data_IF_565945653941
#
_entry.id   IF_565945653941
#
_cell.length_a   1.000
_cell.length_b   1.000
_cell.length_c   1.000
_cell.angle_alpha   90.00
_cell.angle_beta   90.00
_cell.angle_gamma   90.00
#
_symmetry.space_group_name_H-M   'P 1'
#
loop_
_entity.id
_entity.type
_entity.pdbx_description
1 polymer ?
#
# COMPACT_ATOMS: atom_id res chain seq x y z
N UNK A 1 -4.92 0.45 -15.35
CA UNK A 1 -4.41 -0.10 -14.28
C UNK A 1 -4.80 1.63 -13.50
N UNK A 2 -6.11 1.07 -12.35
CA UNK A 2 -6.45 2.21 -11.36
C UNK A 2 -5.90 1.65 -9.98
N UNK A 3 -5.74 2.83 -9.09
CA UNK A 3 -5.04 2.74 -8.10
C UNK A 3 -5.65 3.34 -6.93
N UNK A 4 -6.37 3.65 -5.77
CA UNK A 4 -6.90 4.18 -4.87
C UNK A 4 -6.11 4.04 -3.15
N UNK A 5 -5.01 4.68 -3.04
CA UNK A 5 -4.46 4.84 -1.78
C UNK A 5 -5.24 5.73 -0.76
N UNK A 6 -5.42 4.63 0.36
CA UNK A 6 -5.62 5.46 1.74
C UNK A 6 -4.61 5.09 2.84
N UNK A 7 -4.19 6.22 3.58
CA UNK A 7 -3.64 6.36 4.71
C UNK A 7 -4.20 6.78 5.91
N UNK A 8 -4.65 5.93 7.10
CA UNK A 8 -4.68 6.50 8.17
C UNK A 8 -4.15 6.86 8.76
N UNK A 9 -4.20 7.60 9.85
CA UNK A 9 -2.85 8.60 10.88
C UNK A 9 -3.32 8.22 12.35
N UNK A 10 -2.58 7.78 13.25
CA UNK A 10 -3.36 7.80 14.48
C UNK A 10 -1.72 8.09 15.54
N UNK A 11 -1.67 8.35 16.53
CA UNK A 11 -0.49 8.94 17.10
C UNK A 11 -0.99 7.72 18.71
N UNK A 12 -0.30 6.60 18.86
CA UNK A 12 -0.33 5.76 19.51
C UNK A 12 0.88 5.69 20.43
N UNK A 13 1.25 5.59 21.76
CA UNK A 13 2.17 5.71 23.10
C UNK A 13 3.35 7.10 22.92
N UNK A 14 2.67 7.73 22.57
CA UNK A 14 3.42 8.83 22.02
C UNK A 14 4.30 8.59 20.18
N UNK A 15 4.09 7.52 19.27
CA UNK A 15 4.70 7.31 18.33
C UNK A 15 3.60 7.45 17.52
N UNK A 16 3.79 8.31 16.43
CA UNK A 16 2.73 8.03 15.00
C UNK A 16 2.77 6.67 14.37
N UNK A 17 1.50 6.49 14.12
CA UNK A 17 1.20 5.19 13.41
C UNK A 17 0.18 5.69 11.74
N UNK A 18 0.98 4.63 11.32
CA UNK A 18 0.30 4.84 9.68
C UNK A 18 0.17 3.40 9.41
N UNK A 19 -1.82 3.52 8.29
CA UNK A 19 -2.23 2.20 8.31
C UNK A 19 -1.97 2.50 6.72
N UNK A 20 -1.75 1.56 5.94
CA UNK A 20 -1.86 2.30 4.54
C UNK A 20 -2.53 1.20 3.91
N UNK A 21 -3.17 1.84 2.95
CA UNK A 21 -4.26 0.85 2.12
C UNK A 21 -4.24 1.22 0.53
N UNK A 22 -3.87 -0.05 0.10
CA UNK A 22 -4.14 0.29 -1.52
C UNK A 22 -5.06 -0.82 -2.22
N UNK A 23 -5.50 -0.13 -2.76
CA UNK A 23 -6.69 -1.33 -3.77
C UNK A 23 -6.24 -0.66 -5.41
N UNK A 24 -5.87 -1.96 -6.27
CA UNK A 24 -5.13 -1.43 -7.19
C UNK A 24 -6.20 -2.72 -8.26
N UNK A 25 -6.68 -1.95 -9.58
CA UNK A 25 -7.27 -3.11 -10.62
C UNK A 25 -6.05 -3.07 -11.75
N UNK A 26 -5.67 -4.45 -11.54
CA UNK A 26 -4.54 -4.39 -12.56
C UNK A 26 -5.38 -5.06 -13.91
N UNK A 27 -4.62 -4.90 -15.15
CA UNK A 27 -5.22 -5.81 -16.19
C UNK A 27 -4.47 -6.56 -16.75
N UNK A 28 -4.85 -8.20 -16.81
CA UNK A 28 -3.89 -8.83 -17.62
C UNK A 28 -4.11 -9.93 -19.04
N UNK A 29 -3.26 -9.14 -19.39
CA UNK A 29 -3.48 -8.66 -20.87
C UNK A 29 -2.56 -10.07 -21.66
N UNK A 30 -1.56 -10.90 -21.07
CA UNK A 30 -0.78 -11.81 -21.82
C UNK A 30 -0.29 -12.88 -20.77
N UNK A 31 -0.72 -14.33 -20.95
CA UNK A 31 -0.10 -15.11 -20.37
C UNK A 31 0.25 -16.51 -21.40
N UNK A 32 1.67 -16.09 -21.42
CA UNK A 32 2.76 -16.53 -22.38
C UNK A 32 2.80 -18.54 -22.01
N UNK A 33 2.64 -18.83 -20.90
CA UNK A 33 2.55 -20.50 -20.69
C UNK A 33 1.18 -21.02 -20.70
N UNK A 34 0.06 -20.26 -21.30
CA UNK A 34 -1.04 -20.93 -20.83
C UNK A 34 -1.46 -21.57 -22.34
N UNK A 35 -0.62 -22.25 -22.81
CA UNK A 35 -1.13 -23.00 -24.15
C UNK A 35 -1.48 -24.15 -24.09
N UNK A 36 -1.55 -24.89 -22.70
CA UNK A 36 -1.93 -26.30 -22.07
C UNK A 36 -2.41 -25.85 -20.34
N UNK A 37 -2.37 -25.03 -20.15
CA UNK A 37 -3.32 -24.94 -18.91
C UNK A 37 -4.14 -24.40 -18.86
N UNK A 38 -5.75 -24.33 -18.33
CA UNK A 38 -6.48 -23.21 -18.43
C UNK A 38 -6.29 -22.21 -17.29
N UNK A 39 -7.05 -21.15 -17.85
CA UNK A 39 -7.18 -19.84 -16.72
C UNK A 39 -8.31 -20.33 -15.88
N UNK A 40 -7.80 -21.08 -15.01
CA UNK A 40 -8.86 -21.19 -13.67
C UNK A 40 -9.12 -20.25 -12.71
N UNK A 41 -9.72 -20.18 -11.78
CA UNK A 41 -10.07 -19.05 -10.73
C UNK A 41 -9.01 -19.64 -10.06
N UNK A 42 -8.56 -20.42 -9.72
CA UNK A 42 -7.18 -20.62 -8.90
C UNK A 42 -6.39 -19.79 -9.39
N UNK A 43 -5.85 -19.87 -10.39
CA UNK A 43 -4.57 -19.44 -11.18
C UNK A 43 -5.11 -17.93 -11.06
N UNK A 44 -5.95 -17.74 -11.00
CA UNK A 44 -6.24 -15.95 -10.95
C UNK A 44 -6.21 -15.69 -9.64
N UNK A 45 -6.22 -16.05 -8.66
CA UNK A 45 -5.96 -16.17 -7.20
C UNK A 45 -5.06 -16.27 -7.27
N UNK A 46 -4.08 -16.86 -7.80
CA UNK A 46 -2.15 -17.42 -7.47
C UNK A 46 -2.02 -16.02 -7.95
N UNK A 47 -2.28 -15.41 -9.34
CA UNK A 47 -1.84 -14.31 -9.83
C UNK A 47 -2.14 -12.82 -9.04
N UNK A 48 -3.43 -12.72 -8.33
CA UNK A 48 -3.62 -11.89 -7.74
C UNK A 48 -3.05 -11.62 -6.45
N UNK A 49 -2.61 -12.68 -6.17
CA UNK A 49 -1.67 -12.79 -4.95
C UNK A 49 -0.74 -12.61 -4.82
N UNK A 50 0.18 -13.34 -5.78
CA UNK A 50 1.48 -12.79 -5.96
C UNK A 50 1.49 -11.26 -6.37
N UNK A 51 0.51 -10.57 -7.15
CA UNK A 51 1.06 -9.12 -7.01
C UNK A 51 0.06 -8.31 -6.07
N UNK A 52 -0.50 -8.92 -5.22
CA UNK A 52 -0.65 -8.02 -3.96
C UNK A 52 0.68 -7.98 -3.05
N UNK A 53 1.45 -9.22 -3.03
CA UNK A 53 2.33 -9.42 -2.39
C UNK A 53 3.87 -8.64 -3.08
N UNK A 54 4.15 -8.48 -4.41
CA UNK A 54 4.80 -7.71 -4.74
C UNK A 54 4.79 -6.23 -4.53
N UNK A 55 3.73 -6.00 -4.92
CA UNK A 55 3.09 -4.38 -5.05
C UNK A 55 3.60 -4.19 -2.80
N UNK A 56 3.13 -4.90 -2.18
CA UNK A 56 3.05 -4.82 -0.81
C UNK A 56 4.85 -4.49 -0.27
N UNK A 57 5.68 -5.26 -0.82
CA UNK A 57 6.99 -5.79 -0.76
C UNK A 57 7.55 -4.09 -1.42
N UNK A 58 7.19 -3.95 -2.46
CA UNK A 58 7.62 -2.87 -2.73
C UNK A 58 7.26 -1.14 -2.18
N UNK A 59 6.03 -1.31 -1.27
CA UNK A 59 5.84 0.12 -0.79
C UNK A 59 6.30 -0.08 0.62
N UNK A 60 6.60 -1.22 1.35
CA UNK A 60 7.65 -2.00 2.61
C UNK A 60 8.97 -1.26 2.72
N UNK A 61 9.37 -1.74 1.68
CA UNK A 61 10.66 -1.41 1.16
C UNK A 61 10.88 -0.20 1.15
N UNK A 62 10.30 0.77 0.27
CA UNK A 62 10.25 2.50 0.02
C UNK A 62 9.91 2.92 1.46
N UNK A 63 8.83 3.06 1.65
CA UNK A 63 8.96 3.34 3.41
C UNK A 63 9.42 2.78 4.64
N UNK A 64 10.52 1.90 4.23
CA UNK A 64 11.62 1.65 5.13
C UNK A 64 13.02 2.55 4.65
N UNK A 65 12.96 2.34 3.66
CA UNK A 65 14.00 3.44 3.34
C UNK A 65 14.06 4.71 3.29
N UNK A 66 12.76 5.17 3.21
CA UNK A 66 12.73 6.54 3.96
C UNK A 66 12.67 7.04 5.44
N UNK A 67 12.02 6.00 5.94
CA UNK A 67 12.01 6.04 7.51
C UNK A 67 13.52 5.84 7.87
N UNK A 68 14.16 4.83 7.66
CA UNK A 68 15.40 4.53 8.37
C UNK A 68 16.75 4.90 7.99
N UNK A 69 16.69 4.91 6.21
CA UNK A 69 18.27 5.23 5.62
C UNK A 69 18.23 6.59 5.29
N UNK A 70 17.09 7.43 4.57
CA UNK A 70 17.28 8.44 4.22
C UNK A 70 16.60 9.40 5.27
N UNK A 71 16.06 8.98 6.24
CA UNK A 71 15.57 10.00 7.07
C UNK A 71 14.65 10.97 6.68
N UNK A 72 13.80 10.95 5.54
CA UNK A 72 13.26 11.98 4.79
C UNK A 72 11.91 11.60 4.23
N UNK A 73 10.62 12.23 4.15
CA UNK A 73 9.11 12.48 4.29
C UNK A 73 8.85 12.76 2.99
N UNK A 74 9.28 12.29 1.78
CA UNK A 74 8.55 12.87 0.75
C UNK A 74 7.21 12.55 0.61
N UNK A 75 6.61 12.20 1.51
CA UNK A 75 5.49 11.03 1.27
C UNK A 75 4.38 12.28 2.03
N UNK A 76 4.89 12.99 2.88
CA UNK A 76 4.13 14.19 3.68
C UNK A 76 2.67 13.71 4.94
N UNK A 77 4.01 12.46 5.77
CA UNK A 77 3.27 11.79 6.48
C UNK A 77 3.28 12.91 7.95
N UNK A 78 4.23 14.20 7.90
CA UNK A 78 4.30 14.89 8.63
C UNK A 78 2.84 15.82 8.54
N UNK A 79 2.36 16.06 7.56
CA UNK A 79 1.01 17.25 7.22
C UNK A 79 -0.25 16.37 7.81
N UNK A 80 0.23 14.92 7.67
CA UNK A 80 -0.86 13.45 8.02
C UNK A 80 -1.24 13.63 9.87
N UNK A 81 0.06 13.28 10.21
CA UNK A 81 0.25 13.75 11.40
C UNK A 81 -0.37 15.01 12.42
N UNK A 82 0.38 15.94 11.61
CA UNK A 82 -0.07 17.32 11.93
C UNK A 82 -2.08 17.15 12.20
N UNK A 83 -2.48 16.60 10.98
CA UNK A 83 -4.17 16.60 10.86
C UNK A 83 -4.44 15.60 11.90
N UNK A 84 -3.97 14.65 12.21
CA UNK A 84 -4.48 13.64 13.29
C UNK A 84 -4.84 14.17 14.78
N UNK A 85 -3.40 14.89 14.89
CA UNK A 85 -3.00 15.10 16.55
C UNK A 85 -2.29 16.72 16.21
N UNK A 86 -2.91 17.70 16.39
CA UNK A 86 -1.98 19.12 16.29
C UNK A 86 -0.94 19.13 17.11
N UNK A 87 -1.38 18.65 18.53
CA UNK A 87 -0.55 19.22 19.44
C UNK A 87 0.66 18.63 19.78
N UNK A 88 0.55 16.84 19.38
CA UNK A 88 1.54 16.30 19.42
C UNK A 88 2.55 16.39 18.17
N UNK A 89 1.95 17.04 17.41
CA UNK A 89 3.30 17.48 16.13
C UNK A 89 3.59 18.36 16.76
N UNK A 90 3.01 19.86 17.14
CA UNK A 90 3.70 21.29 17.97
C UNK A 90 4.70 20.76 18.63
N UNK A 91 4.54 19.82 19.17
CA UNK A 91 5.75 19.03 20.65
C UNK A 91 6.82 18.55 19.96
N UNK A 92 6.53 17.84 18.55
CA UNK A 92 7.79 16.70 18.39
C UNK A 92 7.79 17.43 16.43
N UNK A 93 7.69 18.07 16.23
CA UNK A 93 7.36 18.56 14.78
C UNK A 93 9.46 19.25 14.68
N UNK A 94 9.72 19.53 15.16
CA UNK A 94 11.40 19.79 15.47
C UNK A 94 12.48 19.03 15.23
N UNK A 95 11.50 18.02 15.79
CA UNK A 95 12.51 16.49 15.74
C UNK A 95 11.94 15.41 14.56
N UNK A 96 11.15 15.66 13.75
CA UNK A 96 10.27 14.73 12.93
C UNK A 96 11.26 13.78 12.42
N UNK A 97 12.35 13.85 12.27
CA UNK A 97 13.40 12.82 12.17
C UNK A 97 13.88 11.63 12.90
N UNK A 98 14.01 12.32 14.15
CA UNK A 98 13.72 11.28 14.89
C UNK A 98 12.21 10.46 15.31
N UNK A 99 11.13 10.66 15.32
CA UNK A 99 10.10 10.83 14.93
C UNK A 99 9.71 9.49 13.77
N UNK A 100 9.74 9.92 12.50
CA UNK A 100 10.06 9.35 11.14
C UNK A 100 10.60 7.74 11.58
N UNK A 101 11.74 7.52 12.46
CA UNK A 101 12.40 6.62 12.48
C UNK A 101 11.84 5.64 13.22
N UNK A 102 10.85 6.44 14.42
CA UNK A 102 10.01 5.25 15.74
C UNK A 102 8.74 4.94 14.93
N UNK A 103 8.44 5.74 13.92
CA UNK A 103 7.01 5.66 13.41
C UNK A 103 6.43 4.32 12.93
N UNK A 104 5.44 4.12 13.27
CA UNK A 104 4.80 2.77 13.74
C UNK A 104 4.17 2.73 11.61
N UNK A 105 4.27 1.58 10.90
CA UNK A 105 3.37 1.35 9.83
C UNK A 105 2.92 -0.05 9.59
N UNK A 106 1.44 -0.14 8.96
CA UNK A 106 1.35 -1.60 8.17
C UNK A 106 1.07 -0.82 6.45
N UNK A 107 0.83 -2.02 6.00
CA UNK A 107 0.60 -2.07 4.44
C UNK A 107 -0.18 -3.34 3.99
N UNK A 108 -1.36 -2.57 3.50
CA UNK A 108 -2.20 -3.66 2.85
C UNK A 108 -2.54 -3.55 1.52
N UNK A 109 -2.29 -4.47 0.53
CA UNK A 109 -2.98 -4.96 -0.94
C UNK A 109 -4.12 -5.13 -0.91
N UNK A 110 -5.07 -4.91 -1.51
CA UNK A 110 -5.92 -5.27 -2.13
C UNK A 110 -5.84 -4.91 -3.79
N UNK A 111 -5.83 -6.52 -4.34
CA UNK A 111 -5.21 -6.80 -6.33
C UNK A 111 -6.80 -6.87 -6.83
N UNK A 112 -7.45 -6.32 -7.53
CA UNK A 112 -8.15 -7.14 -8.25
C UNK A 112 -7.43 -7.08 -9.83
N UNK A 113 -8.32 -8.28 -10.71
CA UNK A 113 -7.78 -9.03 -11.60
C UNK A 113 -8.58 -8.62 -12.72
N UNK A 114 -8.58 -8.02 -13.63
CA UNK A 114 -9.68 -8.14 -14.82
C UNK A 114 -8.81 -8.96 -16.03
N UNK A 115 -9.55 -9.59 -16.99
CA UNK A 115 -9.07 -9.68 -18.10
C UNK A 115 -8.94 -9.31 -19.22
N UNK A 116 -8.26 -8.92 -19.79
CA UNK A 116 -8.56 -8.37 -21.30
C UNK A 116 -9.53 -9.22 -22.48
N UNK A 117 -11.14 -8.80 -22.63
CA UNK A 117 -11.77 -9.26 -23.47
C UNK A 117 -13.26 -9.79 -22.23
N UNK A 118 -13.05 -9.84 -21.19
CA UNK A 118 -14.34 -10.20 -19.84
C UNK A 118 -14.97 -8.90 -19.76
N UNK A 119 -15.93 -8.09 -20.69
CA UNK A 119 -16.63 -7.02 -19.90
C UNK A 119 -17.51 -7.50 -18.74
N UNK A 120 -17.28 -8.63 -18.02
CA UNK A 120 -18.39 -8.81 -17.18
C UNK A 120 -17.97 -9.90 -15.79
N UNK A 121 -17.44 -9.14 -15.54
CA UNK A 121 -16.34 -9.97 -14.18
C UNK A 121 -16.42 -9.28 -13.18
N UNK A 122 -17.77 -8.67 -12.63
CA UNK A 122 -18.12 -7.94 -11.45
C UNK A 122 -19.06 -9.02 -10.94
N UNK A 123 -18.33 -9.25 -9.40
CA UNK A 123 -18.88 -10.14 -8.64
C UNK A 123 -20.49 -9.36 -8.52
N UNK A 124 -21.32 -9.68 -8.96
CA UNK A 124 -22.81 -9.13 -8.45
C UNK A 124 -22.26 -8.97 -7.36
N UNK A 125 -23.14 -7.84 -5.99
CA UNK A 125 -23.97 -8.28 -4.76
C UNK A 125 -23.47 -9.07 -3.92
#
# INVERSE_FOLDING_TARGET
TKSKTKIKTSVKNGCPSFDISVDCVADCTETSKIMNEAFTPEVAENIKTALEKAVRKNIDDTVKKCFTEFNKDPFGFDKRVKRADAEYYRAESDNWKSVLQKAGYSVTVNAKLRRAGDENMVPGS
#
